data_IF_185661637969
#
_entry.id   IF_185661637969
#
_cell.length_a   1.000
_cell.length_b   1.000
_cell.length_c   1.000
_cell.angle_alpha   90.00
_cell.angle_beta   90.00
_cell.angle_gamma   90.00
#
_symmetry.space_group_name_H-M   'P 1'
#
loop_
_entity.id
_entity.type
_entity.pdbx_description
1 polymer ?
#
# COMPACT_ATOMS: atom_id res chain seq x y z
N UNK A 1 23.62 -37.65 -22.65
CA UNK A 1 22.54 -36.66 -22.59
C UNK A 1 22.56 -35.33 -22.53
N UNK A 2 22.41 -34.60 -23.38
CA UNK A 2 22.25 -33.31 -23.09
C UNK A 2 21.37 -32.72 -22.32
N UNK A 3 21.02 -32.17 -21.23
CA UNK A 3 20.04 -32.01 -20.21
C UNK A 3 19.11 -30.97 -21.31
N UNK A 4 17.73 -31.29 -21.24
CA UNK A 4 17.23 -30.53 -22.40
C UNK A 4 17.23 -29.27 -21.58
N UNK A 5 17.24 -27.76 -22.06
CA UNK A 5 17.12 -26.18 -21.89
C UNK A 5 15.88 -25.84 -22.49
N UNK A 6 14.79 -25.47 -21.84
CA UNK A 6 14.12 -24.70 -22.83
C UNK A 6 14.22 -23.29 -22.54
N UNK A 7 15.29 -22.56 -21.88
CA UNK A 7 15.03 -21.42 -21.76
C UNK A 7 14.70 -20.19 -23.18
N UNK A 8 15.55 -20.57 -24.42
CA UNK A 8 15.57 -19.79 -25.40
C UNK A 8 13.84 -19.80 -25.95
N UNK A 9 13.59 -21.23 -25.89
CA UNK A 9 12.28 -21.42 -26.46
C UNK A 9 11.40 -20.46 -25.41
N UNK A 10 11.06 -20.56 -24.27
CA UNK A 10 10.59 -20.01 -23.11
C UNK A 10 10.41 -18.26 -23.63
N UNK A 11 11.93 -17.81 -23.94
CA UNK A 11 12.40 -16.65 -23.83
C UNK A 11 11.74 -15.62 -25.43
N UNK A 12 11.29 -16.49 -26.42
CA UNK A 12 10.94 -16.58 -28.28
C UNK A 12 9.67 -16.54 -27.86
N UNK A 13 9.12 -17.54 -26.89
CA UNK A 13 7.68 -17.49 -26.81
C UNK A 13 6.94 -15.83 -25.67
N UNK A 14 7.80 -15.66 -25.27
CA UNK A 14 7.99 -13.93 -24.14
C UNK A 14 7.59 -13.23 -25.02
N UNK A 15 8.94 -13.10 -25.79
CA UNK A 15 9.18 -11.62 -26.69
C UNK A 15 7.69 -11.87 -27.87
N UNK A 16 7.21 -13.44 -28.25
CA UNK A 16 6.08 -12.70 -29.65
C UNK A 16 4.72 -12.66 -29.00
N UNK A 17 4.45 -13.34 -27.78
CA UNK A 17 3.26 -12.82 -26.60
C UNK A 17 3.35 -10.84 -26.33
N UNK A 18 4.34 -10.53 -25.87
CA UNK A 18 4.54 -9.09 -26.01
C UNK A 18 4.59 -8.64 -27.24
N UNK A 19 5.07 -8.95 -28.42
CA UNK A 19 5.12 -7.93 -29.78
C UNK A 19 3.91 -8.00 -30.30
N UNK A 20 3.19 -8.80 -29.90
CA UNK A 20 1.50 -9.09 -30.64
C UNK A 20 0.72 -7.90 -29.57
N UNK A 21 1.23 -7.49 -28.45
CA UNK A 21 0.57 -6.92 -27.64
C UNK A 21 -0.27 -7.48 -26.09
N UNK A 22 -0.31 -8.70 -26.14
CA UNK A 22 -0.66 -9.49 -25.25
C UNK A 22 0.47 -9.55 -24.21
N UNK A 23 0.37 -8.48 -23.94
CA UNK A 23 1.47 -8.38 -22.15
C UNK A 23 1.30 -9.07 -20.88
N UNK A 24 -0.38 -9.23 -20.81
CA UNK A 24 -0.83 -9.98 -20.24
C UNK A 24 -0.22 -11.80 -20.22
N UNK A 25 -0.16 -12.34 -21.03
CA UNK A 25 0.30 -13.72 -21.34
C UNK A 25 1.53 -13.83 -20.99
N UNK A 26 2.15 -13.01 -21.68
CA UNK A 26 3.93 -12.85 -21.01
C UNK A 26 4.39 -12.54 -19.78
N UNK A 27 3.52 -11.84 -19.15
CA UNK A 27 3.83 -11.39 -17.24
C UNK A 27 3.22 -12.54 -16.58
N UNK A 28 2.00 -12.87 -16.92
CA UNK A 28 1.79 -14.31 -16.59
C UNK A 28 2.38 -15.36 -16.53
N UNK A 29 3.17 -15.88 -17.07
CA UNK A 29 4.33 -16.83 -17.34
C UNK A 29 5.08 -16.06 -15.98
N UNK A 30 5.84 -15.26 -16.62
CA UNK A 30 6.93 -14.83 -15.44
C UNK A 30 6.26 -14.91 -14.04
N UNK A 31 5.66 -14.43 -13.89
CA UNK A 31 5.22 -14.55 -12.20
C UNK A 31 4.83 -16.16 -12.11
N UNK A 32 4.19 -17.00 -12.66
CA UNK A 32 3.99 -18.14 -12.86
C UNK A 32 5.10 -18.92 -12.50
N UNK A 33 6.35 -18.97 -13.26
CA UNK A 33 7.61 -18.93 -13.40
C UNK A 33 8.60 -18.48 -12.01
N UNK A 34 8.22 -17.56 -11.11
CA UNK A 34 8.30 -17.42 -9.68
C UNK A 34 9.96 -17.09 -9.98
N UNK A 35 10.67 -18.08 -9.02
CA UNK A 35 12.32 -18.12 -8.65
C UNK A 35 12.91 -18.18 -9.91
N UNK A 36 12.32 -19.29 -10.74
CA UNK A 36 12.95 -20.22 -11.77
C UNK A 36 12.94 -19.09 -12.99
N UNK A 37 12.73 -17.71 -13.00
CA UNK A 37 12.91 -16.59 -14.30
C UNK A 37 14.30 -16.05 -13.88
N UNK A 38 14.80 -16.31 -12.75
CA UNK A 38 16.27 -15.86 -12.32
C UNK A 38 16.90 -16.23 -13.52
N UNK A 39 17.00 -17.97 -14.03
CA UNK A 39 17.36 -18.57 -14.80
C UNK A 39 17.52 -18.27 -16.40
N UNK A 40 16.71 -17.08 -16.68
CA UNK A 40 16.19 -16.86 -18.00
C UNK A 40 16.80 -15.38 -17.99
N UNK A 41 17.21 -14.65 -16.67
CA UNK A 41 17.84 -13.14 -16.70
C UNK A 41 19.53 -13.33 -16.85
N UNK A 42 19.80 -14.57 -17.44
CA UNK A 42 21.27 -14.56 -17.82
C UNK A 42 21.59 -14.27 -19.17
N UNK A 43 20.13 -13.77 -19.67
CA UNK A 43 20.33 -13.71 -21.01
C UNK A 43 19.89 -12.14 -21.07
N UNK A 44 20.67 -11.42 -22.00
CA UNK A 44 20.83 -9.66 -22.07
C UNK A 44 19.83 -9.67 -22.44
N UNK A 45 18.35 -10.36 -23.36
CA UNK A 45 17.04 -9.71 -23.99
C UNK A 45 16.28 -9.63 -23.04
N UNK A 46 16.07 -10.37 -21.87
CA UNK A 46 14.78 -10.09 -20.80
C UNK A 46 15.57 -8.98 -19.51
N UNK A 47 16.27 -8.37 -19.72
CA UNK A 47 16.64 -7.30 -18.47
C UNK A 47 15.41 -6.92 -17.81
N UNK A 48 15.74 -6.07 -16.43
CA UNK A 48 15.20 -5.81 -15.87
C UNK A 48 13.98 -4.81 -16.21
N UNK A 49 14.77 -3.62 -17.03
CA UNK A 49 14.14 -2.51 -17.48
C UNK A 49 12.75 -3.29 -18.64
N UNK A 50 12.83 -4.19 -19.18
CA UNK A 50 12.05 -4.66 -19.94
C UNK A 50 10.87 -5.68 -19.27
N UNK A 51 11.26 -6.39 -18.12
CA UNK A 51 10.23 -6.82 -17.15
C UNK A 51 9.44 -6.07 -16.80
N UNK A 52 10.10 -5.09 -15.95
CA UNK A 52 8.92 -3.43 -15.94
C UNK A 52 8.25 -2.90 -16.94
N UNK A 53 8.83 -2.65 -17.79
CA UNK A 53 8.04 -2.19 -18.68
C UNK A 53 6.55 -2.88 -19.21
N UNK A 54 7.10 -4.43 -19.11
CA UNK A 54 5.81 -5.29 -19.43
C UNK A 54 4.96 -5.21 -18.18
N UNK A 55 5.22 -5.32 -17.13
CA UNK A 55 4.51 -5.52 -15.86
C UNK A 55 3.80 -4.10 -15.58
N UNK A 56 4.14 -2.61 -15.81
CA UNK A 56 3.54 -1.60 -15.63
C UNK A 56 2.51 -1.69 -16.58
N UNK A 57 3.03 -1.78 -17.90
CA UNK A 57 2.21 -2.27 -19.43
C UNK A 57 1.19 -2.97 -19.12
N UNK A 58 1.04 -4.55 -18.12
CA UNK A 58 -0.21 -5.43 -17.79
C UNK A 58 -0.83 -4.21 -16.65
N UNK A 59 -0.41 -3.61 -15.67
CA UNK A 59 -1.18 -2.91 -14.75
C UNK A 59 -2.09 -1.42 -15.57
N UNK A 60 -1.57 -1.02 -16.88
CA UNK A 60 -2.19 0.15 -17.15
C UNK A 60 -3.80 -0.70 -17.91
N UNK A 61 -3.23 -1.80 -18.43
CA UNK A 61 -4.94 -2.12 -19.25
C UNK A 61 -5.58 -3.04 -17.85
N UNK A 62 -4.84 -3.69 -16.97
CA UNK A 62 -6.14 -3.91 -15.82
C UNK A 62 -6.45 -2.97 -15.10
N UNK A 63 -6.34 -1.22 -14.93
CA UNK A 63 -6.77 -0.73 -14.55
C UNK A 63 -7.58 0.22 -15.52
N UNK A 64 -7.73 0.22 -16.35
CA UNK A 64 -8.45 0.62 -17.92
C UNK A 64 -9.71 -0.41 -17.73
N UNK A 65 -9.50 -1.77 -17.79
CA UNK A 65 -10.56 -2.88 -17.08
C UNK A 65 -11.05 -2.67 -16.17
N UNK A 66 -10.62 -1.38 -15.29
CA UNK A 66 -11.27 -1.77 -13.56
C UNK A 66 -10.68 -3.01 -12.60
N UNK A 67 -9.92 -3.83 -13.14
CA UNK A 67 -9.83 -4.56 -12.52
C UNK A 67 -8.81 -4.58 -11.10
N UNK A 68 -9.02 -3.97 -10.08
CA UNK A 68 -8.72 -3.68 -9.24
C UNK A 68 -7.81 -4.82 -8.56
N UNK A 69 -8.29 -5.48 -8.20
CA UNK A 69 -7.73 -6.56 -7.19
C UNK A 69 -6.88 -7.53 -7.53
N UNK A 70 -7.21 -8.04 -9.26
CA UNK A 70 -6.17 -8.35 -10.01
C UNK A 70 -5.06 -7.52 -9.97
N UNK A 71 -4.87 -6.41 -10.58
CA UNK A 71 -3.85 -5.45 -10.11
C UNK A 71 -3.07 -5.28 -8.94
N UNK A 72 -3.68 -5.03 -7.75
CA UNK A 72 -3.53 -5.42 -6.74
C UNK A 72 -2.54 -6.62 -6.21
N UNK A 73 -2.79 -7.69 -6.53
CA UNK A 73 -2.25 -8.95 -6.84
C UNK A 73 -1.19 -9.01 -7.68
N UNK A 74 -0.95 -8.82 -8.52
CA UNK A 74 0.08 -8.30 -9.72
C UNK A 74 0.87 -7.87 -8.96
N UNK A 75 0.83 -6.72 -7.86
CA UNK A 75 1.52 -6.01 -7.25
C UNK A 75 2.45 -6.35 -6.18
N UNK A 76 1.81 -7.16 -5.78
CA UNK A 76 2.15 -7.83 -4.13
C UNK A 76 2.96 -8.98 -4.84
N UNK A 77 2.88 -9.81 -6.14
CA UNK A 77 3.52 -10.84 -6.80
C UNK A 77 4.45 -10.01 -7.44
N UNK A 78 5.12 -8.97 -7.65
CA UNK A 78 6.01 -8.64 -8.42
C UNK A 78 7.52 -8.21 -7.76
N UNK A 79 8.45 -8.84 -8.37
CA UNK A 79 9.86 -8.80 -7.96
C UNK A 79 10.67 -8.02 -7.91
N UNK A 80 9.99 -6.80 -9.26
CA UNK A 80 10.80 -5.64 -9.31
C UNK A 80 10.36 -4.39 -8.48
N UNK A 81 10.90 -4.24 -7.92
CA UNK A 81 11.39 -2.96 -6.53
C UNK A 81 10.20 -1.71 -7.00
N UNK A 82 10.71 -1.04 -8.11
CA UNK A 82 9.71 -0.11 -8.46
C UNK A 82 8.04 -0.47 -9.09
N UNK A 83 7.76 -1.31 -9.08
CA UNK A 83 6.33 -1.95 -9.19
C UNK A 83 5.65 -2.37 -8.03
N UNK A 84 6.53 -3.13 -7.05
CA UNK A 84 6.15 -3.83 -5.52
C UNK A 84 5.80 -2.82 -4.96
N UNK A 85 6.58 -1.59 -4.94
CA UNK A 85 6.67 0.08 -4.09
C UNK A 85 5.25 0.43 -4.31
N UNK A 86 4.36 0.26 -5.82
CA UNK A 86 3.17 1.27 -6.05
C UNK A 86 2.32 0.39 -4.97
N UNK A 87 2.32 -0.88 -4.08
CA UNK A 87 1.54 -0.72 -2.98
C UNK A 87 2.01 0.01 -2.06
N UNK A 88 2.28 0.92 -1.85
CA UNK A 88 3.35 1.69 -0.78
C UNK A 88 3.19 2.92 -1.08
N UNK A 89 2.79 3.19 -2.59
CA UNK A 89 2.27 4.84 -3.00
C UNK A 89 1.16 5.24 -2.29
N UNK A 90 0.68 6.92 -1.63
CA UNK A 90 -0.03 7.05 -1.71
C UNK A 90 -1.19 6.97 -0.25
N UNK A 91 -0.61 5.69 0.44
CA UNK A 91 -1.03 5.64 2.07
C UNK A 91 -0.34 6.59 3.13
N UNK A 92 0.08 7.32 2.60
CA UNK A 92 1.53 7.97 4.16
C UNK A 92 0.18 8.76 4.53
N UNK A 93 -0.50 8.22 5.74
CA UNK A 93 -1.00 9.24 6.72
C UNK A 93 -0.01 9.49 7.68
N UNK A 94 -0.04 11.53 7.75
CA UNK A 94 0.25 11.98 8.38
C UNK A 94 -0.57 12.31 9.94
N UNK A 95 0.34 11.76 11.09
CA UNK A 95 -0.61 11.89 12.28
C UNK A 95 0.45 12.63 12.98
N UNK A 96 -0.64 13.81 13.69
CA UNK A 96 -0.49 15.07 14.38
C UNK A 96 -0.71 14.83 15.55
N UNK A 97 0.03 15.34 16.77
CA UNK A 97 -0.65 15.25 18.41
C UNK A 97 -1.37 16.29 18.54
N UNK A 98 -2.76 16.13 18.96
CA UNK A 98 -3.67 16.52 19.43
C UNK A 98 -3.31 18.07 20.21
N UNK A 99 -2.64 17.80 21.23
CA UNK A 99 -1.94 18.92 22.03
C UNK A 99 -1.76 20.46 21.35
N UNK A 100 -0.26 19.10 20.82
CA UNK A 100 0.94 20.39 20.72
C UNK A 100 0.65 20.70 19.10
N UNK A 101 0.12 19.69 18.27
CA UNK A 101 0.17 19.49 17.05
C UNK A 101 1.84 19.43 16.25
N UNK A 102 2.40 18.91 16.54
CA UNK A 102 3.72 18.32 16.29
C UNK A 102 3.55 16.80 15.73
N UNK A 103 3.91 16.61 15.07
CA UNK A 103 4.16 15.68 13.85
C UNK A 103 4.76 14.48 14.88
N UNK A 104 3.95 12.78 14.91
CA UNK A 104 4.00 12.05 15.44
C UNK A 104 5.32 11.16 14.43
N UNK A 105 5.88 10.72 15.31
CA UNK A 105 6.58 9.32 14.39
C UNK A 105 5.99 8.14 14.55
N UNK A 106 6.64 7.31 13.49
CA UNK A 106 5.71 6.15 12.48
C UNK A 106 5.20 5.05 13.76
N UNK A 107 5.09 5.05 14.96
CA UNK A 107 4.06 4.72 16.11
C UNK A 107 2.84 5.64 16.98
N UNK A 108 2.21 6.69 16.46
CA UNK A 108 1.63 7.43 16.69
C UNK A 108 1.00 7.68 18.75
N UNK A 109 1.91 7.10 19.44
CA UNK A 109 1.71 6.83 20.71
C UNK A 109 2.48 7.82 21.46
N UNK A 110 3.95 8.48 21.22
CA UNK A 110 4.23 9.13 22.09
C UNK A 110 4.57 10.46 20.76
N UNK A 111 4.75 12.03 22.23
CA UNK A 111 4.91 13.19 21.32
C UNK A 111 6.41 13.24 22.13
N UNK A 112 7.03 13.50 21.03
CA UNK A 112 8.68 14.20 21.60
C UNK A 112 8.45 15.75 22.14
N UNK A 113 7.59 16.35 21.35
CA UNK A 113 7.19 17.96 22.13
C UNK A 113 7.12 17.54 23.05
N UNK A 114 5.97 17.01 23.79
CA UNK A 114 4.80 17.03 25.12
C UNK A 114 6.02 16.04 25.80
N UNK A 115 6.55 15.17 25.06
CA UNK A 115 7.41 14.01 26.19
C UNK A 115 6.07 13.00 27.18
N UNK A 116 5.02 12.74 26.27
CA UNK A 116 3.91 12.39 26.44
C UNK A 116 3.38 11.59 25.47
N UNK A 117 2.61 10.56 26.68
CA UNK A 117 1.87 9.27 25.63
C UNK A 117 0.37 9.78 25.35
N UNK A 118 -0.10 10.89 25.65
CA UNK A 118 -1.85 11.34 25.45
C UNK A 118 -1.86 11.52 24.32
N UNK A 119 -0.72 11.54 22.84
CA UNK A 119 -1.71 11.42 21.53
C UNK A 119 -2.40 10.05 21.37
N UNK A 120 -2.14 9.21 22.51
CA UNK A 120 -2.89 8.02 22.30
C UNK A 120 -4.27 7.83 23.26
N UNK A 121 -4.53 9.12 24.03
CA UNK A 121 -5.69 8.63 24.92
C UNK A 121 -6.85 9.05 24.34
N UNK A 122 -8.07 8.38 24.82
CA UNK A 122 -9.27 8.37 24.17
C UNK A 122 -9.74 9.60 25.07
N UNK A 123 -10.23 11.12 24.56
CA UNK A 123 -10.93 11.91 24.89
C UNK A 123 -12.32 12.04 25.43
N UNK A 124 -12.78 11.04 25.66
CA UNK A 124 -14.35 10.46 25.90
C UNK A 124 -13.78 9.84 27.64
N UNK A 125 -13.28 8.57 27.33
CA UNK A 125 -12.57 8.15 28.55
C UNK A 125 -11.44 8.41 30.03
N UNK A 126 -10.78 9.40 28.55
CA UNK A 126 -9.57 9.69 29.24
C UNK A 126 -8.53 8.52 29.89
N UNK A 127 -8.81 6.99 29.23
CA UNK A 127 -7.73 5.84 29.11
C UNK A 127 -6.83 5.89 28.07
N UNK A 128 -5.78 5.02 28.35
CA UNK A 128 -4.83 5.39 27.37
C UNK A 128 -5.39 4.04 26.18
N UNK A 129 -5.80 4.10 24.68
CA UNK A 129 -5.99 3.37 23.61
C UNK A 129 -4.90 2.14 23.50
N UNK A 130 -5.36 1.03 23.58
CA UNK A 130 -4.21 -0.20 23.45
C UNK A 130 -4.66 -0.47 22.04
N UNK A 131 -5.76 -0.23 21.40
CA UNK A 131 -6.06 -0.90 20.03
C UNK A 131 -6.10 0.14 18.73
N UNK A 132 -6.87 -0.16 18.35
CA UNK A 132 -7.83 0.69 17.00
C UNK A 132 -8.15 2.22 17.60
N UNK A 133 -7.38 2.92 17.44
CA UNK A 133 -7.57 4.20 17.98
C UNK A 133 -8.22 5.02 16.75
N UNK A 134 -9.28 5.69 17.01
CA UNK A 134 -9.96 6.33 15.83
C UNK A 134 -9.64 8.11 15.77
N UNK A 135 -9.46 8.87 15.22
CA UNK A 135 -9.37 10.16 14.68
C UNK A 135 -9.70 11.34 14.06
N UNK A 136 -9.74 12.31 13.97
CA UNK A 136 -10.19 13.74 13.15
C UNK A 136 -8.61 13.93 12.43
N UNK A 137 -8.82 14.03 11.20
CA UNK A 137 -7.51 14.11 10.86
C UNK A 137 -7.30 15.85 10.71
N UNK A 138 -8.49 16.91 10.98
CA UNK A 138 -7.89 18.08 11.51
C UNK A 138 -7.50 18.66 12.39
N UNK A 139 -8.34 18.11 13.34
CA UNK A 139 -8.11 18.65 15.25
C UNK A 139 -7.02 17.73 15.96
N UNK A 140 -6.77 16.47 15.28
CA UNK A 140 -6.15 14.80 15.63
C UNK A 140 -6.95 14.81 17.13
N UNK A 141 -7.54 14.84 17.47
CA UNK A 141 -7.93 14.34 18.44
C UNK A 141 -9.06 13.18 18.40
N UNK A 142 -8.86 12.12 19.51
CA UNK A 142 -9.51 10.75 18.90
C UNK A 142 -9.09 9.69 20.12
N UNK A 143 -9.58 8.78 20.35
CA UNK A 143 -9.96 7.59 20.96
C UNK A 143 -10.27 6.40 21.19
N UNK A 144 -10.67 5.75 21.54
CA UNK A 144 -11.42 4.00 21.66
C UNK A 144 -12.43 4.31 20.05
N UNK A 145 -12.20 3.21 19.27
CA UNK A 145 -13.79 3.54 18.26
C UNK A 145 -14.93 3.43 18.42
N UNK A 146 -15.07 2.67 19.37
CA UNK A 146 -16.51 2.80 20.46
C UNK A 146 -17.41 3.55 20.43
N UNK A 147 -16.15 4.61 21.47
CA UNK A 147 -16.55 5.49 22.40
C UNK A 147 -17.05 6.67 21.20
N UNK A 148 -15.94 6.69 19.90
CA UNK A 148 -15.94 7.87 19.16
C UNK A 148 -16.88 7.69 17.98
N UNK A 149 -17.59 6.13 17.62
CA UNK A 149 -18.68 5.77 17.03
C UNK A 149 -19.91 6.53 17.84
N UNK A 150 -20.26 6.06 18.99
CA UNK A 150 -21.24 6.70 19.93
C UNK A 150 -21.23 8.10 20.13
N UNK A 151 -20.27 8.61 20.83
CA UNK A 151 -20.24 10.22 19.93
C UNK A 151 -20.62 10.98 18.93
N UNK A 152 -20.40 10.22 18.01
CA UNK A 152 -20.54 11.01 16.97
C UNK A 152 -21.67 10.69 16.22
N UNK A 153 -22.44 9.98 16.53
CA UNK A 153 -23.93 9.47 16.62
C UNK A 153 -24.85 10.38 16.65
N UNK A 154 -24.58 11.27 17.72
CA UNK A 154 -25.30 12.38 18.07
C UNK A 154 -24.51 13.50 18.02
N UNK A 155 -23.69 13.70 17.86
CA UNK A 155 -22.85 14.95 17.98
C UNK A 155 -22.15 15.56 16.70
N UNK A 156 -21.77 16.42 16.22
CA UNK A 156 -21.01 16.58 15.05
C UNK A 156 -19.69 17.49 15.43
N UNK A 157 -19.07 17.75 17.02
CA UNK A 157 -18.36 18.48 17.31
C UNK A 157 -17.11 17.42 17.97
N UNK A 158 -16.16 18.03 18.21
CA UNK A 158 -14.97 17.47 18.69
C UNK A 158 -15.06 17.05 20.33
N UNK A 159 -15.37 15.87 20.85
CA UNK A 159 -15.37 15.85 22.74
C UNK A 159 -14.65 16.32 23.61
N UNK A 160 -13.16 16.87 22.90
CA UNK A 160 -12.34 17.39 23.83
C UNK A 160 -12.49 19.16 24.22
N UNK A 161 -13.71 19.77 23.42
CA UNK A 161 -14.29 21.37 23.33
C UNK A 161 -13.21 21.91 22.65
N UNK A 162 -12.43 21.14 21.69
CA UNK A 162 -11.88 21.89 21.09
C UNK A 162 -12.28 23.00 19.77
N UNK A 163 -13.84 23.18 19.57
CA UNK A 163 -14.54 23.96 18.58
C UNK A 163 -14.45 23.28 17.10
N UNK A 164 -13.66 22.12 16.74
CA UNK A 164 -13.89 22.01 15.48
C UNK A 164 -14.74 20.63 15.08
N UNK A 165 -15.82 21.03 14.10
CA UNK A 165 -16.70 20.02 13.78
C UNK A 165 -16.00 19.31 12.64
N UNK A 166 -15.66 18.09 13.71
CA UNK A 166 -15.31 16.63 12.74
C UNK A 166 -15.86 16.05 12.01
N UNK A 167 -15.74 16.43 10.74
CA UNK A 167 -16.16 15.26 9.69
C UNK A 167 -15.62 14.15 9.40
N UNK A 168 -16.26 12.89 9.31
CA UNK A 168 -15.97 12.02 8.80
C UNK A 168 -15.30 10.87 10.16
N UNK A 169 -16.38 10.51 11.22
CA UNK A 169 -15.87 9.12 11.98
C UNK A 169 -16.80 7.84 11.58
#
# INVERSE_FOLDING_TARGET
MTPWNPTDHVLDTLFHHAEQGDVQTAVSILLVLGEKRKHLMNNTRLNEAVQEQWLLSYLDLLSRFQLWNVASEVIQLSWIDSVHELSQQSTTMHTYCGKCKHALMKHGSYCERCRSRDSSQCSICHLPVKGLYSWCQGCSHGGHLSHMQEWFMKNNVCPTGCGHYCESF
#
